data_IF_895894129526
#
_entry.id   IF_895894129526
#
_cell.length_a   1.000
_cell.length_b   1.000
_cell.length_c   1.000
_cell.angle_alpha   90.00
_cell.angle_beta   90.00
_cell.angle_gamma   90.00
#
_symmetry.space_group_name_H-M   'P 1'
#
loop_
_entity.id
_entity.type
_entity.pdbx_description
1 polymer ?
#
# COMPACT_ATOMS: atom_id res chain seq x y z
N UNK A 1 -20.47 -29.68 -20.23
CA UNK A 1 -19.91 -28.43 -19.50
C UNK A 1 -20.67 -27.18 -19.27
N UNK A 2 -20.13 -27.07 -17.87
CA UNK A 2 -21.39 -26.26 -16.84
C UNK A 2 -20.63 -24.97 -17.16
N UNK A 3 -21.47 -23.59 -17.45
CA UNK A 3 -20.32 -22.64 -17.40
C UNK A 3 -21.39 -22.20 -16.18
N UNK A 4 -20.17 -20.94 -15.40
CA UNK A 4 -20.35 -20.50 -14.23
C UNK A 4 -21.53 -19.69 -13.82
N UNK A 5 -22.13 -19.69 -12.67
CA UNK A 5 -23.16 -19.13 -12.63
C UNK A 5 -22.96 -17.55 -11.96
N UNK A 6 -22.53 -17.21 -12.62
CA UNK A 6 -21.87 -15.51 -11.93
C UNK A 6 -21.84 -14.96 -13.85
N UNK A 7 -23.12 -14.18 -13.81
CA UNK A 7 -23.39 -13.02 -15.07
C UNK A 7 -23.09 -12.34 -15.11
N UNK A 8 -21.92 -11.58 -15.65
CA UNK A 8 -21.69 -9.82 -15.61
C UNK A 8 -22.56 -9.61 -16.49
N UNK A 9 -23.54 -8.58 -15.40
CA UNK A 9 -24.81 -7.85 -16.82
C UNK A 9 -24.99 -6.91 -16.68
N UNK A 10 -24.46 -6.04 -18.03
CA UNK A 10 -24.77 -4.87 -18.33
C UNK A 10 -26.21 -4.19 -18.45
N UNK A 11 -26.43 -3.53 -17.47
CA UNK A 11 -27.96 -2.93 -17.86
C UNK A 11 -27.77 -1.55 -18.14
N UNK A 12 -28.16 -1.35 -19.68
CA UNK A 12 -28.06 0.02 -20.23
C UNK A 12 -29.35 0.52 -20.06
N UNK A 13 -29.74 1.73 -18.95
CA UNK A 13 -30.62 2.61 -18.97
C UNK A 13 -30.47 3.79 -20.46
N UNK A 14 -31.27 3.90 -21.07
CA UNK A 14 -31.04 5.12 -22.49
C UNK A 14 -30.71 6.37 -21.58
N UNK A 15 -29.45 6.65 -21.95
CA UNK A 15 -28.58 8.18 -21.27
C UNK A 15 -28.47 8.08 -19.89
N UNK A 16 -27.32 7.66 -19.57
CA UNK A 16 -25.85 8.22 -18.13
C UNK A 16 -25.80 7.00 -17.60
N UNK A 17 -24.53 6.61 -17.26
CA UNK A 17 -23.75 5.61 -16.09
C UNK A 17 -24.24 4.05 -16.94
N UNK A 18 -23.13 3.50 -17.13
CA UNK A 18 -23.40 1.85 -17.13
C UNK A 18 -23.28 1.28 -15.35
N UNK A 19 -24.17 0.94 -14.65
CA UNK A 19 -24.23 0.33 -13.47
C UNK A 19 -23.98 -1.30 -13.64
N UNK A 20 -22.86 -1.59 -13.09
CA UNK A 20 -22.74 -2.87 -12.98
C UNK A 20 -23.24 -3.61 -12.17
N UNK A 21 -23.87 -4.70 -12.23
CA UNK A 21 -23.92 -5.15 -11.25
C UNK A 21 -24.11 -6.86 -11.74
N UNK A 22 -23.75 -7.38 -9.93
CA UNK A 22 -23.76 -9.30 -9.92
C UNK A 22 -24.99 -9.47 -9.63
N UNK A 23 -25.44 -10.25 -10.85
CA UNK A 23 -26.76 -11.30 -10.46
C UNK A 23 -26.46 -12.57 -10.15
N UNK A 24 -26.84 -13.00 -8.73
CA UNK A 24 -25.98 -14.59 -8.54
C UNK A 24 -26.93 -15.29 -7.94
N UNK A 25 -27.63 -16.21 -8.35
CA UNK A 25 -28.54 -17.47 -7.93
C UNK A 25 -27.46 -18.43 -6.81
N UNK A 26 -28.05 -18.76 -5.72
CA UNK A 26 -27.45 -19.85 -4.99
C UNK A 26 -27.89 -21.35 -4.73
N UNK A 27 -27.90 -21.90 -4.13
CA UNK A 27 -28.47 -23.22 -3.71
C UNK A 27 -28.09 -23.81 -4.61
N UNK A 28 -26.37 -24.00 -5.12
CA UNK A 28 -26.01 -25.25 -5.22
C UNK A 28 -24.27 -25.42 -4.78
N UNK A 29 -23.93 -26.28 -4.68
CA UNK A 29 -22.58 -26.96 -4.15
C UNK A 29 -21.88 -26.49 -4.88
N UNK A 30 -20.62 -25.62 -4.79
CA UNK A 30 -19.73 -25.47 -5.88
C UNK A 30 -18.40 -26.21 -5.63
N UNK A 31 -18.27 -27.25 -6.84
CA UNK A 31 -17.15 -28.27 -6.99
C UNK A 31 -16.33 -27.75 -8.14
N UNK A 32 -14.54 -27.61 -8.06
CA UNK A 32 -13.58 -27.51 -8.80
C UNK A 32 -12.33 -27.11 -7.88
N UNK A 33 -11.57 -26.73 -8.23
CA UNK A 33 -10.64 -26.34 -8.53
C UNK A 33 -10.16 -24.62 -8.66
N UNK A 34 -9.39 -23.65 -8.19
CA UNK A 34 -9.08 -22.13 -8.43
C UNK A 34 -7.86 -22.21 -8.04
N UNK A 35 -7.23 -21.60 -9.08
CA UNK A 35 -6.05 -21.41 -8.44
C UNK A 35 -5.86 -19.63 -7.98
N UNK A 36 -5.31 -19.53 -6.45
CA UNK A 36 -5.50 -18.52 -5.46
C UNK A 36 -4.35 -17.81 -6.52
N UNK A 37 -4.63 -16.24 -6.68
CA UNK A 37 -3.61 -14.87 -6.90
C UNK A 37 -3.11 -14.43 -5.43
N UNK A 38 -2.49 -13.86 -6.42
CA UNK A 38 -1.37 -12.63 -4.96
C UNK A 38 -1.84 -11.92 -4.40
N UNK A 39 -1.75 -11.66 -3.34
CA UNK A 39 -3.15 -10.67 -2.24
C UNK A 39 -2.91 -9.91 -2.41
N UNK A 40 -3.89 -8.64 -3.04
CA UNK A 40 -4.38 -7.11 -2.83
C UNK A 40 -3.64 -6.50 -1.98
N UNK A 41 -3.78 -6.88 -1.08
CA UNK A 41 -3.32 -6.22 0.55
C UNK A 41 -1.84 -6.42 0.59
N UNK A 42 -1.05 -7.35 0.28
CA UNK A 42 0.54 -7.39 0.39
C UNK A 42 1.03 -6.43 -0.93
N UNK A 43 0.21 -6.53 -2.10
CA UNK A 43 0.59 -6.22 -3.12
C UNK A 43 0.80 -4.15 -2.75
N UNK A 44 0.02 -3.96 -2.55
CA UNK A 44 -0.61 -2.66 -2.86
C UNK A 44 0.22 -2.15 -1.44
N UNK A 45 1.17 -2.52 -0.46
CA UNK A 45 1.98 -2.39 0.32
C UNK A 45 4.02 -3.21 0.13
N UNK A 46 3.69 -3.54 -0.54
CA UNK A 46 5.29 -4.41 -1.18
C UNK A 46 5.33 -3.35 -2.51
N UNK A 47 4.57 -2.53 -3.96
CA UNK A 47 4.93 -1.96 -4.56
C UNK A 47 5.49 -0.46 -4.13
N UNK A 48 4.99 0.16 -2.75
CA UNK A 48 5.84 1.27 -2.26
C UNK A 48 6.50 0.73 -1.87
N UNK A 49 6.86 0.01 -1.11
CA UNK A 49 8.09 -0.51 -0.11
C UNK A 49 9.48 -0.83 -1.11
N UNK A 50 9.40 -1.09 -2.30
CA UNK A 50 9.93 -0.75 -3.31
C UNK A 50 10.73 0.18 -3.42
N UNK A 51 10.48 1.53 -3.10
CA UNK A 51 10.91 2.86 -2.97
C UNK A 51 12.19 2.48 -2.24
N UNK A 52 12.32 1.85 -0.97
CA UNK A 52 13.35 1.93 0.00
C UNK A 52 14.66 1.32 -0.31
N UNK A 53 14.69 0.54 -1.26
CA UNK A 53 15.65 -0.71 -1.73
C UNK A 53 16.63 0.56 -2.49
N UNK A 54 16.45 1.47 -3.40
CA UNK A 54 17.33 2.61 -3.74
C UNK A 54 17.61 1.93 -5.60
N UNK A 55 16.92 1.23 -5.46
CA UNK A 55 17.76 -0.50 -6.64
C UNK A 55 16.85 -0.97 -7.21
N UNK A 56 16.74 -2.38 -7.89
CA UNK A 56 15.79 -3.04 -8.72
C UNK A 56 15.19 -4.04 -7.94
N UNK A 57 13.77 -4.20 -8.28
CA UNK A 57 12.80 -5.33 -7.14
C UNK A 57 12.28 -5.72 -8.10
N UNK A 58 12.29 -7.71 -8.21
CA UNK A 58 11.50 -8.25 -9.12
C UNK A 58 9.94 -8.39 -7.97
N UNK A 59 8.88 -8.24 -8.33
CA UNK A 59 8.03 -9.14 -7.49
C UNK A 59 6.98 -10.19 -8.46
N UNK A 60 6.82 -11.07 -7.94
CA UNK A 60 6.32 -12.11 -8.84
C UNK A 60 4.74 -12.51 -7.91
N UNK A 61 4.12 -13.21 -8.56
CA UNK A 61 2.76 -12.93 -8.06
C UNK A 61 1.76 -12.00 -8.08
N UNK A 62 1.94 -10.42 -8.76
CA UNK A 62 1.33 -9.84 -8.42
C UNK A 62 0.20 -9.95 -8.81
N UNK A 63 -1.17 -9.61 -7.88
CA UNK A 63 -2.42 -9.56 -9.02
C UNK A 63 -2.77 -8.22 -10.01
N UNK A 64 -3.60 -8.97 -11.14
CA UNK A 64 -3.90 -7.82 -12.11
C UNK A 64 -5.32 -7.17 -11.36
N UNK A 65 -5.12 -6.15 -10.77
CA UNK A 65 -6.14 -5.84 -10.28
C UNK A 65 -5.89 -3.83 -10.32
N UNK A 66 -7.69 -3.43 -10.18
CA UNK A 66 -7.14 -1.77 -10.35
C UNK A 66 -6.24 -0.71 -8.98
N UNK A 67 -5.42 -1.67 -8.19
CA UNK A 67 -4.95 -0.98 -6.94
C UNK A 67 -3.41 -0.67 -7.39
N UNK A 68 -3.78 -2.28 -8.13
CA UNK A 68 -1.66 -2.58 -8.48
C UNK A 68 -1.67 -1.95 -9.17
N UNK A 69 -2.53 -1.07 -10.51
CA UNK A 69 -2.40 -0.95 -11.95
C UNK A 69 -2.17 0.57 -11.17
N UNK A 70 -3.02 1.38 -10.12
CA UNK A 70 -2.52 2.73 -9.83
C UNK A 70 -1.44 2.79 -9.13
N UNK A 71 -1.22 1.78 -8.10
CA UNK A 71 0.31 1.60 -7.54
C UNK A 71 1.44 2.12 -8.48
N UNK A 72 1.23 0.65 -9.75
CA UNK A 72 2.59 1.30 -10.32
C UNK A 72 2.68 2.19 -11.21
N UNK A 73 1.68 3.05 -11.74
CA UNK A 73 1.56 4.39 -12.01
C UNK A 73 2.23 5.46 -11.50
N UNK A 74 1.85 5.23 -9.89
CA UNK A 74 2.43 6.03 -9.01
C UNK A 74 3.62 6.32 -9.08
N UNK A 75 3.96 5.05 -8.36
CA UNK A 75 5.68 4.59 -8.69
C UNK A 75 6.04 5.22 -10.29
N UNK A 76 5.72 5.11 -11.29
CA UNK A 76 6.23 5.67 -12.63
C UNK A 76 6.53 7.34 -12.71
N UNK A 77 5.25 7.79 -12.14
CA UNK A 77 4.50 9.02 -11.91
C UNK A 77 6.18 9.81 -10.90
N UNK A 78 6.67 9.25 -9.70
CA UNK A 78 7.44 9.40 -9.05
C UNK A 78 8.33 9.48 -9.54
N UNK A 79 9.03 9.29 -10.81
CA UNK A 79 10.16 8.82 -12.06
C UNK A 79 11.02 6.80 -11.48
N UNK A 80 10.08 5.94 -10.94
CA UNK A 80 10.22 4.51 -11.38
C UNK A 80 10.50 4.19 -12.49
N UNK A 81 11.14 3.43 -13.05
CA UNK A 81 11.45 2.04 -14.13
C UNK A 81 10.10 1.09 -13.98
N UNK A 82 8.82 0.83 -14.39
CA UNK A 82 8.41 0.07 -14.29
C UNK A 82 8.34 -0.96 -15.21
N UNK A 83 8.49 -1.86 -15.69
CA UNK A 83 8.45 -3.36 -16.52
C UNK A 83 7.55 -4.71 -16.13
N UNK A 84 6.76 -4.80 -16.79
CA UNK A 84 6.61 -5.85 -16.78
C UNK A 84 7.23 -7.00 -17.38
N UNK A 85 7.39 -8.08 -16.86
CA UNK A 85 8.43 -9.10 -17.16
C UNK A 85 7.96 -10.45 -17.49
N UNK A 86 6.83 -10.79 -16.87
CA UNK A 86 5.66 -12.02 -16.79
C UNK A 86 4.15 -11.52 -16.55
N UNK A 87 3.04 -11.68 -16.95
CA UNK A 87 1.56 -11.52 -16.41
C UNK A 87 1.46 -11.28 -15.60
N UNK A 88 2.37 -11.29 -14.39
CA UNK A 88 2.45 -11.08 -13.01
C UNK A 88 3.76 -11.08 -12.18
N UNK A 89 4.60 -10.43 -13.01
CA UNK A 89 5.77 -10.24 -12.53
C UNK A 89 6.23 -8.79 -12.97
N UNK A 90 6.73 -8.10 -11.95
CA UNK A 90 7.15 -6.92 -12.47
C UNK A 90 8.66 -6.51 -12.16
N UNK A 91 9.44 -5.85 -13.01
CA UNK A 91 10.53 -5.31 -12.59
C UNK A 91 10.40 -3.81 -12.33
N UNK A 92 10.52 -3.01 -10.72
CA UNK A 92 10.39 -1.72 -10.67
C UNK A 92 12.15 -1.48 -9.96
N UNK A 93 12.46 -0.64 -10.82
CA UNK A 93 13.67 0.19 -10.62
C UNK A 93 13.37 1.44 -9.95
N UNK A 94 13.69 2.33 -8.81
CA UNK A 94 13.51 3.02 -7.97
C UNK A 94 14.87 3.75 -7.91
N UNK A 95 16.10 3.13 -8.38
CA UNK A 95 17.15 4.47 -8.64
C UNK A 95 17.05 5.71 -8.70
N UNK A 96 16.17 6.13 -9.71
CA UNK A 96 16.16 7.14 -10.16
C UNK A 96 14.87 8.42 -10.09
N UNK A 97 14.21 7.68 -8.80
CA UNK A 97 12.84 8.82 -8.90
C UNK A 97 13.28 10.15 -7.96
N UNK A 98 12.16 10.92 -8.86
CA UNK A 98 12.77 12.50 -8.84
C UNK A 98 12.07 13.17 -7.54
N UNK A 99 10.45 12.85 -7.55
CA UNK A 99 9.78 13.12 -6.49
C UNK A 99 9.55 13.03 -5.58
N UNK A 100 8.96 13.48 -4.56
CA UNK A 100 8.30 12.95 -3.06
C UNK A 100 6.64 13.00 -2.88
N UNK A 101 6.00 13.78 -4.17
CA UNK A 101 4.70 13.80 -4.23
C UNK A 101 4.35 13.04 -4.75
N UNK A 102 3.17 12.33 -4.60
CA UNK A 102 2.13 11.39 -5.16
C UNK A 102 1.41 12.39 -5.75
N UNK A 103 0.95 12.56 -7.34
CA UNK A 103 -0.24 12.74 -7.74
C UNK A 103 -1.37 12.88 -7.49
N UNK A 104 -2.27 14.23 -7.34
CA UNK A 104 -3.29 13.76 -6.26
C UNK A 104 -4.05 13.13 -7.26
N UNK A 105 -4.52 12.96 -8.54
CA UNK A 105 -5.54 12.18 -9.05
C UNK A 105 -5.12 10.63 -9.18
N UNK A 106 -4.39 10.55 -8.91
CA UNK A 106 -3.31 9.17 -8.72
C UNK A 106 -4.02 8.41 -6.97
N UNK A 107 -3.44 9.73 -6.42
CA UNK A 107 -3.62 9.21 -4.55
C UNK A 107 -5.34 9.10 -4.45
N UNK A 108 -6.07 9.50 -5.02
CA UNK A 108 -7.09 9.61 -5.05
C UNK A 108 -8.22 8.67 -5.26
N UNK A 109 -7.42 7.83 -6.16
CA UNK A 109 -8.18 6.79 -7.50
C UNK A 109 -7.94 5.67 -6.25
N UNK A 110 -6.88 5.37 -4.93
CA UNK A 110 -6.62 4.38 -3.92
C UNK A 110 -6.30 4.70 -2.46
N UNK A 111 -7.32 3.88 -1.90
CA UNK A 111 -6.87 4.41 -0.55
C UNK A 111 -5.60 4.07 -0.18
N UNK A 112 -4.90 2.93 -0.83
CA UNK A 112 -3.72 2.47 -0.29
C UNK A 112 -2.51 3.60 -0.33
N UNK A 113 -2.66 4.34 -1.05
CA UNK A 113 -2.13 5.58 -1.49
C UNK A 113 -0.94 6.23 -0.39
N UNK A 114 -1.68 5.86 1.12
CA UNK A 114 -1.12 6.12 2.25
C UNK A 114 0.18 5.65 2.43
N UNK A 115 0.34 4.46 1.94
CA UNK A 115 2.00 3.50 2.01
C UNK A 115 3.24 4.32 1.26
N UNK A 116 2.64 5.02 0.59
CA UNK A 116 3.70 6.20 -0.28
C UNK A 116 4.14 7.41 1.14
N UNK A 117 3.44 7.48 1.94
CA UNK A 117 3.87 8.63 2.66
C UNK A 117 5.15 8.12 3.48
N UNK A 118 4.68 6.46 4.00
CA UNK A 118 5.89 5.83 5.23
C UNK A 118 6.94 5.46 4.25
N UNK A 119 6.89 5.03 2.63
CA UNK A 119 8.11 4.84 2.05
C UNK A 119 8.86 6.17 1.68
N UNK A 120 8.71 7.59 1.06
CA UNK A 120 8.96 8.64 0.64
C UNK A 120 9.81 8.70 2.09
N UNK A 121 8.76 9.35 3.34
CA UNK A 121 9.23 9.50 4.59
C UNK A 121 10.57 9.26 4.34
N UNK A 122 10.99 7.72 4.79
CA UNK A 122 11.50 6.75 5.19
C UNK A 122 13.20 7.10 4.35
N UNK A 123 12.60 6.95 2.68
CA UNK A 123 14.09 7.13 1.95
C UNK A 123 14.18 8.66 2.06
N UNK A 124 13.41 9.77 1.57
CA UNK A 124 14.07 11.10 1.35
C UNK A 124 13.69 11.89 2.48
N UNK A 125 12.81 11.89 3.34
CA UNK A 125 12.71 12.79 4.85
C UNK A 125 11.37 13.32 4.47
N UNK A 126 11.22 13.41 3.19
CA UNK A 126 9.47 13.95 3.05
C UNK A 126 9.12 13.05 1.86
N UNK A 127 7.37 13.34 1.91
CA UNK A 127 6.28 12.80 1.32
C UNK A 127 5.09 14.03 1.37
N UNK A 128 4.56 13.85 0.32
CA UNK A 128 3.24 14.45 -0.06
C UNK A 128 1.90 13.52 -0.43
N UNK A 129 0.93 13.24 0.32
CA UNK A 129 0.00 12.63 -0.40
C UNK A 129 -1.17 13.55 -0.47
N UNK A 130 -2.14 13.42 -1.32
CA UNK A 130 -3.54 13.99 -1.19
C UNK A 130 -4.38 12.69 -0.29
N UNK A 131 -5.31 13.21 0.42
CA UNK A 131 -6.26 12.57 0.95
C UNK A 131 -6.71 11.30 -0.02
N UNK A 132 -6.51 9.83 0.33
CA UNK A 132 -7.48 9.01 -0.43
C UNK A 132 -8.90 9.17 -0.79
N UNK A 133 -9.32 8.76 -1.59
CA UNK A 133 -10.63 9.04 -2.24
C UNK A 133 -11.29 7.42 -1.99
N UNK A 134 -12.50 7.26 -2.71
CA UNK A 134 -12.13 5.42 -3.36
C UNK A 134 -13.19 4.42 -2.08
N UNK A 135 -13.13 4.92 -1.10
CA UNK A 135 -14.16 3.83 -0.30
C UNK A 135 -15.36 4.44 0.39
N UNK A 136 -16.65 4.15 0.46
CA UNK A 136 -17.87 4.45 1.14
C UNK A 136 -17.56 3.79 2.22
N UNK A 137 -16.87 3.00 3.06
CA UNK A 137 -16.84 2.26 3.97
C UNK A 137 -16.96 3.43 5.39
N UNK A 138 -16.96 4.50 5.15
CA UNK A 138 -16.31 5.70 6.37
C UNK A 138 -15.45 6.12 6.56
N UNK A 139 -15.55 7.19 7.66
CA UNK A 139 -14.12 8.03 8.00
C UNK A 139 -13.00 6.84 8.47
N UNK A 140 -11.86 6.90 7.86
CA UNK A 140 -10.56 6.27 8.76
C UNK A 140 -9.70 7.41 8.86
N UNK A 141 -9.98 7.67 10.27
CA UNK A 141 -8.61 8.50 10.36
C UNK A 141 -6.91 8.13 10.00
N UNK A 142 -6.12 9.24 9.79
CA UNK A 142 -4.82 8.91 10.02
C UNK A 142 -4.27 9.23 10.39
N UNK A 143 -4.55 9.41 12.17
CA UNK A 143 -4.12 9.51 13.15
C UNK A 143 -2.85 9.17 13.53
N UNK A 144 -3.27 7.62 14.00
CA UNK A 144 -2.00 6.61 14.01
C UNK A 144 -1.16 6.62 12.62
N UNK A 145 -1.03 6.85 11.98
CA UNK A 145 0.17 6.88 10.60
C UNK A 145 0.96 8.33 11.28
N UNK A 146 -0.08 9.43 11.08
CA UNK A 146 0.94 10.88 11.62
C UNK A 146 1.51 10.51 13.23
N UNK A 147 1.00 9.68 14.24
CA UNK A 147 1.48 9.49 15.43
C UNK A 147 2.66 8.31 15.25
N UNK A 148 2.94 7.79 14.13
CA UNK A 148 4.08 7.04 14.30
C UNK A 148 4.94 7.76 13.84
N UNK A 149 4.77 8.33 12.74
CA UNK A 149 6.08 9.66 12.02
C UNK A 149 6.52 10.26 12.87
N UNK A 150 5.08 11.34 13.92
CA UNK A 150 5.78 12.19 15.16
C UNK A 150 6.32 11.51 16.23
N UNK A 151 6.45 10.21 16.68
CA UNK A 151 7.46 9.91 17.05
C UNK A 151 8.64 9.31 16.53
N UNK A 152 9.03 9.19 15.28
CA UNK A 152 10.34 9.10 14.79
C UNK A 152 11.01 10.45 14.44
N UNK A 153 10.06 11.17 14.75
CA UNK A 153 10.74 12.89 14.69
C UNK A 153 9.95 13.47 13.31
N UNK A 154 9.73 13.08 12.64
CA UNK A 154 9.13 13.86 11.37
C UNK A 154 7.90 14.74 11.93
N UNK A 155 7.77 16.17 11.28
CA UNK A 155 6.58 16.97 11.36
C UNK A 155 5.80 16.62 10.45
N UNK A 156 4.20 17.18 10.67
CA UNK A 156 3.46 16.22 9.43
C UNK A 156 2.29 17.72 9.72
N UNK A 157 1.76 17.82 8.64
CA UNK A 157 0.46 19.22 8.27
C UNK A 157 -0.35 18.29 7.63
N UNK A 158 -1.88 19.00 7.62
CA UNK A 158 -2.92 18.61 6.80
C UNK A 158 -3.64 19.57 6.17
N UNK A 159 -2.98 20.07 5.12
CA UNK A 159 -3.96 21.15 4.44
C UNK A 159 -4.50 21.26 3.00
N UNK A 160 -5.62 21.75 3.03
CA UNK A 160 -6.28 21.45 1.79
C UNK A 160 -6.52 20.14 1.20
N UNK A 161 -6.70 19.20 2.18
CA UNK A 161 -6.77 17.56 1.48
C UNK A 161 -5.08 17.28 1.28
N UNK A 162 -3.96 17.78 1.59
CA UNK A 162 -2.79 16.94 1.26
C UNK A 162 -2.49 16.53 2.67
N UNK A 163 -1.46 15.70 2.46
CA UNK A 163 -1.27 15.12 3.96
C UNK A 163 0.53 15.78 3.45
N UNK A 164 1.10 16.58 4.27
CA UNK A 164 2.49 16.46 4.30
C UNK A 164 3.02 16.01 5.26
N UNK A 165 4.39 15.10 5.28
CA UNK A 165 5.41 14.81 6.42
C UNK A 165 6.55 15.10 5.98
N UNK A 166 7.65 15.28 6.78
CA UNK A 166 8.55 16.20 6.87
C UNK A 166 9.67 15.18 7.62
N UNK A 167 10.89 15.06 7.62
CA UNK A 167 11.58 14.70 9.00
C UNK A 167 12.99 14.40 8.19
N UNK A 168 14.22 15.51 8.46
CA UNK A 168 15.38 15.42 7.78
C UNK A 168 16.33 14.03 8.04
N UNK A 169 15.82 13.99 9.33
CA UNK A 169 16.30 12.46 10.07
C UNK A 169 15.87 11.51 10.64
N UNK A 170 15.19 10.41 10.39
CA UNK A 170 14.03 10.03 11.36
C UNK A 170 14.92 8.69 12.13
N UNK A 171 14.11 9.29 13.73
CA UNK A 171 15.53 8.35 14.75
C UNK A 171 14.49 7.48 15.23
N UNK A 172 14.89 6.01 15.49
CA UNK A 172 14.58 4.78 16.29
C UNK A 172 13.77 5.50 17.27
N UNK A 173 12.20 4.62 18.04
CA UNK A 173 11.04 5.45 18.35
C UNK A 173 10.33 4.34 19.28
N UNK A 174 9.71 3.75 20.35
CA UNK A 174 8.78 3.39 20.54
C UNK A 174 7.70 3.75 20.51
N UNK A 175 6.48 3.38 19.84
CA UNK A 175 5.49 3.80 19.08
C UNK A 175 4.45 2.79 19.85
N UNK A 176 3.67 3.44 20.50
CA UNK A 176 2.29 2.72 21.30
C UNK A 176 1.08 2.77 20.39
N UNK A 177 -0.07 1.92 19.77
CA UNK A 177 -0.58 2.15 18.68
C UNK A 177 -2.07 2.17 19.71
N UNK A 178 -2.95 3.15 19.98
CA UNK A 178 -3.69 3.36 20.68
C UNK A 178 -5.37 2.52 20.07
N UNK A 179 -5.14 2.40 18.77
CA UNK A 179 -6.03 1.48 18.00
C UNK A 179 -5.38 0.62 16.93
N UNK A 180 -5.22 -0.86 17.14
CA UNK A 180 -4.94 -1.70 15.95
C UNK A 180 -5.62 -1.35 14.98
N UNK A 181 -4.06 -1.00 13.92
CA UNK A 181 -4.37 -0.51 12.70
C UNK A 181 -3.30 -1.33 11.64
N UNK A 182 -3.79 -1.81 10.39
CA UNK A 182 -2.68 -1.96 9.87
C UNK A 182 -2.03 -1.23 9.13
N UNK A 183 -3.28 -0.47 8.28
CA UNK A 183 -2.58 0.95 7.47
C UNK A 183 -1.20 1.39 8.71
N UNK A 184 -1.61 2.14 9.39
CA UNK A 184 -0.05 2.66 10.55
C UNK A 184 1.12 1.77 10.53
N UNK A 185 0.42 0.49 11.02
CA UNK A 185 0.87 -0.44 11.07
C UNK A 185 2.42 -0.85 10.17
N UNK A 186 1.85 -1.11 8.48
CA UNK A 186 2.73 -1.20 7.98
C UNK A 186 3.53 -0.14 7.48
N UNK A 187 2.94 1.26 7.09
CA UNK A 187 3.48 3.01 7.09
C UNK A 187 4.47 3.25 8.24
N UNK A 188 4.18 3.00 9.32
CA UNK A 188 5.19 3.14 10.46
C UNK A 188 6.68 2.20 10.31
N UNK A 189 6.40 0.61 9.56
CA UNK A 189 7.44 -0.22 9.21
C UNK A 189 8.17 0.77 8.33
N UNK A 190 7.40 0.52 7.12
CA UNK A 190 8.43 1.33 5.79
C UNK A 190 8.87 2.94 6.24
N UNK A 191 8.49 4.02 7.19
CA UNK A 191 9.36 5.07 7.64
C UNK A 191 10.69 4.87 8.52
N UNK A 192 10.72 3.66 9.35
CA UNK A 192 11.44 2.98 10.50
C UNK A 192 12.50 2.35 10.31
N UNK A 193 11.97 1.38 8.94
CA UNK A 193 13.43 1.18 8.37
C UNK A 193 14.58 1.13 8.10
N UNK A 194 14.85 2.55 7.65
CA UNK A 194 16.17 3.40 7.60
C UNK A 194 16.10 4.29 8.43
N UNK A 195 15.59 4.71 9.37
CA UNK A 195 15.56 5.35 10.85
C UNK A 195 16.66 5.19 11.91
N UNK A 196 17.65 5.74 12.43
CA UNK A 196 18.32 5.75 12.99
C UNK A 196 18.44 5.17 14.38
N UNK A 197 19.06 3.58 14.66
CA UNK A 197 18.11 3.57 15.61
C UNK A 197 17.70 2.32 15.96
N UNK A 198 16.88 1.80 17.39
CA UNK A 198 15.71 0.94 17.26
C UNK A 198 14.35 1.31 17.26
N UNK A 199 13.65 1.07 16.50
CA UNK A 199 11.84 1.25 16.57
C UNK A 199 11.24 0.02 17.03
N UNK A 200 9.99 0.24 18.33
CA UNK A 200 9.47 -0.96 18.54
C UNK A 200 8.08 -0.26 18.03
N UNK A 201 7.52 -1.14 17.79
CA UNK A 201 5.90 -0.97 17.66
C UNK A 201 5.06 -2.10 18.36
N UNK A 202 4.92 -1.40 19.18
CA UNK A 202 3.50 -2.06 20.07
C UNK A 202 1.99 -1.99 19.46
N UNK A 203 0.91 -3.09 20.31
CA UNK A 203 -0.29 -2.80 19.66
C UNK A 203 -0.50 -2.97 18.49
N UNK A 204 0.37 -3.34 17.43
CA UNK A 204 0.16 -3.23 16.40
C UNK A 204 -0.44 -4.74 15.78
N UNK A 205 -1.04 -4.14 14.27
CA UNK A 205 -1.32 -5.08 13.47
C UNK A 205 -0.94 -6.55 13.23
N UNK A 206 -1.42 -7.61 13.11
CA UNK A 206 -0.81 -9.09 13.49
C UNK A 206 -1.28 -9.74 11.52
N UNK A 207 -2.08 -9.01 10.84
CA UNK A 207 -2.29 -9.59 9.83
C UNK A 207 -1.40 -10.46 9.01
N UNK A 208 -1.61 -11.65 8.23
CA UNK A 208 -0.50 -12.26 7.39
C UNK A 208 0.45 -11.37 6.15
N UNK A 209 -0.28 -10.43 5.37
CA UNK A 209 0.41 -8.99 5.11
C UNK A 209 1.36 -8.28 5.70
N UNK A 210 1.05 -7.76 6.60
CA UNK A 210 1.98 -7.21 7.73
C UNK A 210 2.97 -7.76 7.50
N UNK A 211 3.31 -9.37 7.86
CA UNK A 211 4.32 -10.62 8.21
C UNK A 211 5.12 -10.56 6.70
N UNK A 212 4.29 -10.64 4.92
CA UNK A 212 4.79 -10.38 4.13
C UNK A 212 5.45 -9.15 3.50
N UNK A 213 5.32 -7.45 4.34
CA UNK A 213 6.20 -6.67 4.42
C UNK A 213 7.37 -6.54 5.36
N UNK A 214 6.78 -7.29 6.58
CA UNK A 214 8.50 -7.53 6.92
C UNK A 214 9.46 -8.63 6.45
N UNK A 215 9.19 -9.52 6.12
CA UNK A 215 9.64 -10.59 4.70
C UNK A 215 10.34 -9.97 3.73
N UNK A 216 9.90 -8.91 3.16
CA UNK A 216 10.06 -8.18 2.09
C UNK A 216 11.18 -7.13 2.33
N UNK A 217 11.22 -6.07 3.35
CA UNK A 217 12.27 -5.78 4.16
C UNK A 217 13.20 -6.33 4.31
N UNK A 218 13.29 -7.33 5.38
CA UNK A 218 14.30 -8.28 5.32
C UNK A 218 15.19 -8.74 4.51
N UNK A 219 14.24 -8.56 3.31
CA UNK A 219 15.15 -9.42 2.18
C UNK A 219 15.93 -8.64 1.33
N UNK A 220 15.56 -6.80 1.59
CA UNK A 220 15.81 -5.93 1.14
C UNK A 220 17.33 -5.36 2.11
N UNK A 221 17.30 -6.33 2.93
CA UNK A 221 18.32 -5.94 4.44
C UNK A 221 18.26 -5.38 5.24
N UNK A 222 16.95 -5.31 5.85
CA UNK A 222 16.51 -4.69 7.14
C UNK A 222 16.64 -5.43 8.52
N UNK A 223 15.96 -5.38 9.52
CA UNK A 223 16.31 -6.09 10.86
C UNK A 223 15.06 -6.17 11.34
N UNK A 224 13.84 -6.22 10.50
CA UNK A 224 12.39 -6.36 11.20
C UNK A 224 12.59 -8.15 11.79
N UNK A 225 11.35 -8.17 13.21
CA UNK A 225 11.34 -9.41 13.83
C UNK A 225 10.20 -8.36 14.45
N UNK A 226 9.51 -10.00 15.14
CA UNK A 226 8.33 -10.04 15.97
C UNK A 226 6.76 -9.61 14.76
N UNK A 227 6.99 -9.39 13.35
CA UNK A 227 5.78 -9.20 12.79
C UNK A 227 5.15 -10.40 12.85
N UNK A 228 3.90 -9.85 13.03
CA UNK A 228 2.64 -11.03 13.48
C UNK A 228 2.63 -12.18 14.86
N UNK A 229 3.29 -11.86 15.82
CA UNK A 229 3.21 -12.25 16.92
C UNK A 229 2.68 -11.15 18.13
N UNK A 230 2.24 -12.03 19.19
CA UNK A 230 2.66 -11.15 20.11
C UNK A 230 3.49 -10.15 20.89
#
# INVERSE_FOLDING_TARGET
MHRPFVRRMYIRPKGEFCLEKFVIRGGKPLMGEVTISGAKNAAVALLPATILAADKCVLENVPDIHDVAVSLQTLAALGAQVRLLDKHTYEIDTTCLTSTQVPDDLSRQMRASYYFLGALLGRFGSAQVAMPGGCNLGPRPIDQHLKAFSALGAADSVEYGMIKVEGKQLKGAHVFFDTVSVGATMNAMLAAVLADGLTVLENVAKEPHVVDLANFLNMMGADVRGAGTD
#
